data_IF_151287706403
#
_entry.id   IF_151287706403
#
_cell.length_a   1.000
_cell.length_b   1.000
_cell.length_c   1.000
_cell.angle_alpha   90.00
_cell.angle_beta   90.00
_cell.angle_gamma   90.00
#
_symmetry.space_group_name_H-M   'P 1'
#
loop_
_entity.id
_entity.type
_entity.pdbx_description
1 polymer ?
#
# COMPACT_ATOMS: atom_id res chain seq x y z
N UNK A 1 -16.90 26.08 2.05
CA UNK A 1 -16.89 25.03 1.72
C UNK A 1 -15.76 24.54 0.84
N UNK A 2 -14.77 23.69 1.44
CA UNK A 2 -13.75 22.73 1.00
C UNK A 2 -13.52 21.90 0.14
N UNK A 3 -14.73 21.45 0.07
CA UNK A 3 -15.08 20.15 -1.18
C UNK A 3 -14.94 20.50 -2.56
N UNK A 4 -14.42 21.77 -2.87
CA UNK A 4 -14.56 21.76 -4.79
C UNK A 4 -13.22 21.87 -5.07
N UNK A 5 -12.19 21.26 -4.21
CA UNK A 5 -10.87 21.10 -4.69
C UNK A 5 -9.87 19.81 -5.10
N UNK A 6 -11.40 19.50 -5.74
CA UNK A 6 -10.80 17.56 -6.31
C UNK A 6 -10.89 17.64 -7.55
N UNK A 7 -10.04 17.25 -8.14
CA UNK A 7 -9.87 16.71 -9.72
C UNK A 7 -10.02 15.28 -9.24
N UNK A 8 -11.42 14.60 -10.04
CA UNK A 8 -11.66 13.69 -10.34
C UNK A 8 -12.44 13.20 -11.67
N UNK A 9 -11.31 12.37 -12.70
CA UNK A 9 -11.68 12.22 -13.90
C UNK A 9 -11.66 10.77 -14.07
N UNK A 10 -12.68 10.21 -14.72
CA UNK A 10 -13.01 8.40 -15.13
C UNK A 10 -14.93 7.94 -14.20
N UNK A 11 -14.77 6.76 -14.65
CA UNK A 11 -15.97 6.13 -14.56
C UNK A 11 -15.93 5.73 -12.96
N UNK A 12 -16.30 6.24 -12.17
CA UNK A 12 -16.52 6.08 -10.59
C UNK A 12 -15.42 6.84 -9.79
N UNK A 13 -14.78 7.94 -10.29
CA UNK A 13 -13.51 8.16 -9.95
C UNK A 13 -13.77 9.17 -8.66
N UNK A 14 -13.42 8.83 -7.27
CA UNK A 14 -13.70 9.33 -6.51
C UNK A 14 -14.79 9.50 -6.09
N UNK A 15 -16.21 8.50 -6.27
CA UNK A 15 -17.25 8.17 -6.12
C UNK A 15 -17.83 8.59 -4.63
N UNK A 16 -16.99 7.55 -3.68
CA UNK A 16 -17.12 7.55 -2.55
C UNK A 16 -16.81 8.85 -1.58
N UNK A 17 -16.51 9.97 -2.15
CA UNK A 17 -15.79 11.36 -1.76
C UNK A 17 -16.89 12.34 -1.06
N UNK A 18 -17.03 12.69 0.31
CA UNK A 18 -17.86 13.29 1.46
C UNK A 18 -17.53 14.44 1.33
N UNK A 19 -16.40 14.72 2.18
CA UNK A 19 -16.02 15.80 2.95
C UNK A 19 -14.37 16.12 2.56
N UNK A 20 -13.51 15.13 1.74
CA UNK A 20 -12.36 15.27 1.43
C UNK A 20 -12.07 16.05 0.07
N UNK A 21 -10.65 16.95 0.34
CA UNK A 21 -10.55 18.00 -0.34
C UNK A 21 -8.98 17.87 -0.82
N UNK A 22 -8.54 18.65 -2.11
CA UNK A 22 -7.25 19.02 -2.81
C UNK A 22 -6.81 17.30 -3.11
N UNK A 23 -7.82 16.22 -3.97
CA UNK A 23 -7.62 15.00 -3.83
C UNK A 23 -7.79 14.94 -5.76
N UNK A 24 -6.90 14.34 -6.27
CA UNK A 24 -6.90 13.87 -7.44
C UNK A 24 -6.87 12.09 -7.88
N UNK A 25 -7.86 12.05 -8.70
CA UNK A 25 -8.39 10.31 -9.02
C UNK A 25 -8.67 10.82 -10.35
N UNK A 26 -7.59 9.72 -11.21
CA UNK A 26 -7.94 10.02 -12.26
C UNK A 26 -7.61 8.46 -12.78
N UNK A 27 -8.63 7.80 -13.86
CA UNK A 27 -8.63 6.50 -14.23
C UNK A 27 -10.09 5.87 -13.22
N UNK A 28 -10.86 4.81 -14.04
CA UNK A 28 -11.66 3.78 -13.83
C UNK A 28 -11.48 3.19 -12.33
N UNK A 29 -12.57 3.77 -11.22
CA UNK A 29 -12.28 3.06 -9.93
C UNK A 29 -11.51 3.80 -9.39
N UNK A 30 -10.99 4.57 -9.76
CA UNK A 30 -9.54 5.64 -8.87
C UNK A 30 -10.32 5.91 -8.17
N UNK A 31 -9.81 5.80 -6.64
CA UNK A 31 -10.58 6.44 -5.24
C UNK A 31 -12.08 6.51 -4.93
N UNK A 32 -12.34 5.01 -5.34
CA UNK A 32 -13.78 4.40 -5.32
C UNK A 32 -14.19 4.81 -3.76
N UNK A 33 -13.16 4.55 -2.98
CA UNK A 33 -13.41 4.15 -1.49
C UNK A 33 -13.09 5.71 -0.58
N UNK A 34 -12.92 6.77 -1.16
CA UNK A 34 -12.48 8.13 -0.84
C UNK A 34 -13.69 8.80 0.14
N UNK A 35 -13.52 8.97 1.25
CA UNK A 35 -14.07 9.13 2.04
C UNK A 35 -14.30 10.70 2.39
N UNK A 36 -13.41 11.02 3.58
CA UNK A 36 -12.81 12.66 3.96
C UNK A 36 -11.59 12.86 3.97
N UNK A 37 -10.56 11.73 3.02
CA UNK A 37 -8.99 11.81 3.37
C UNK A 37 -8.76 13.43 2.34
N UNK A 38 -7.50 13.89 2.47
CA UNK A 38 -7.57 14.66 2.08
C UNK A 38 -6.09 14.67 1.50
N UNK A 39 -5.36 15.81 0.26
CA UNK A 39 -4.09 15.84 0.05
C UNK A 39 -3.57 14.28 -1.06
N UNK A 40 -4.52 13.98 -1.71
CA UNK A 40 -4.38 12.47 -2.23
C UNK A 40 -4.26 12.13 -3.81
N UNK A 41 -3.20 11.32 -4.46
CA UNK A 41 -3.07 11.57 -5.62
C UNK A 41 -3.32 10.10 -5.63
N UNK A 42 -4.35 9.40 -6.50
CA UNK A 42 -4.94 8.16 -7.13
C UNK A 42 -4.82 8.18 -8.55
N UNK A 43 -3.82 7.08 -9.65
CA UNK A 43 -3.63 7.58 -10.87
C UNK A 43 -3.77 6.01 -11.66
N UNK A 44 -4.94 5.83 -12.38
CA UNK A 44 -4.84 4.74 -13.31
C UNK A 44 -6.21 3.40 -12.37
N UNK A 45 -6.53 2.31 -13.37
CA UNK A 45 -7.43 1.49 -12.91
C UNK A 45 -7.47 0.94 -11.37
N UNK A 46 -8.25 0.98 -10.69
CA UNK A 46 -8.40 0.92 -9.15
C UNK A 46 -7.77 1.57 -8.65
N UNK A 47 -7.05 2.50 -8.49
CA UNK A 47 -6.04 2.82 -7.51
C UNK A 47 -6.82 3.07 -6.26
N UNK A 48 -6.02 2.87 -5.04
CA UNK A 48 -6.71 3.22 -4.23
C UNK A 48 -8.04 2.60 -3.41
N UNK A 49 -7.86 1.19 -4.25
CA UNK A 49 -9.03 0.08 -3.66
C UNK A 49 -8.37 -1.03 -3.13
N UNK A 50 -8.92 -2.01 -2.55
CA UNK A 50 -8.13 -3.46 -2.12
C UNK A 50 -7.81 -3.81 -2.92
N UNK A 51 -7.32 -4.08 -4.66
CA UNK A 51 -6.59 -4.50 -5.15
C UNK A 51 -5.66 -3.53 -6.22
N UNK A 52 -5.08 -2.65 -5.22
CA UNK A 52 -4.11 -1.80 -5.03
C UNK A 52 -2.81 -2.05 -3.98
N UNK A 53 -1.30 -1.29 -4.53
CA UNK A 53 -0.69 -1.84 -3.35
C UNK A 53 -0.89 -0.75 -1.98
N UNK A 54 -1.64 0.27 -2.05
CA UNK A 54 -1.70 0.94 -1.41
C UNK A 54 -3.11 0.30 -0.04
N UNK A 55 -3.88 -0.56 -0.37
CA UNK A 55 -5.14 -1.08 -0.19
C UNK A 55 -6.03 -0.23 0.02
N UNK A 56 -7.33 -0.34 0.29
CA UNK A 56 -8.31 0.61 0.45
C UNK A 56 -7.92 2.15 0.96
N UNK A 57 -7.97 3.37 -0.09
CA UNK A 57 -7.67 4.68 0.73
C UNK A 57 -9.37 5.00 0.42
N UNK A 58 -9.88 5.63 2.06
CA UNK A 58 -10.64 6.11 2.63
C UNK A 58 -10.32 7.71 3.63
N UNK A 59 -10.19 7.58 4.36
CA UNK A 59 -10.42 8.56 5.42
C UNK A 59 -8.71 8.63 5.21
N UNK A 60 -8.23 7.88 4.69
CA UNK A 60 -6.29 8.35 4.93
C UNK A 60 -6.02 9.90 3.92
N UNK A 61 -4.83 10.63 4.44
CA UNK A 61 -4.49 11.52 3.82
C UNK A 61 -3.13 11.37 3.78
N UNK A 62 -2.68 12.52 2.78
CA UNK A 62 -0.94 12.83 2.24
C UNK A 62 -0.58 11.61 1.37
N UNK A 63 -1.60 10.93 0.61
CA UNK A 63 -0.95 9.54 0.02
C UNK A 63 -0.81 9.46 -1.55
N UNK A 64 -0.10 8.56 -2.33
CA UNK A 64 0.31 8.88 -3.37
C UNK A 64 0.18 7.20 -3.78
N UNK A 65 -0.80 6.92 -4.75
CA UNK A 65 -1.09 5.66 -5.10
C UNK A 65 -1.02 5.72 -7.01
N UNK A 66 -0.71 4.65 -7.45
CA UNK A 66 -0.13 4.41 -8.86
C UNK A 66 -0.44 3.37 -9.36
N UNK A 67 -1.95 2.92 -9.55
CA UNK A 67 -2.48 1.85 -10.24
C UNK A 67 -2.86 1.06 -9.38
N UNK A 68 -2.95 -0.02 -10.12
CA UNK A 68 -3.47 -1.28 -9.16
C UNK A 68 -2.71 -2.53 -9.17
N UNK A 69 -2.83 -3.78 -8.54
CA UNK A 69 -1.91 -4.89 -8.19
C UNK A 69 -1.22 -5.33 -9.80
N UNK A 70 -2.00 -5.34 -10.77
CA UNK A 70 -1.11 -5.60 -11.80
C UNK A 70 -0.29 -5.10 -12.53
N UNK A 71 -0.36 -3.54 -11.97
CA UNK A 71 1.05 -2.75 -12.20
C UNK A 71 2.87 -3.91 -11.98
N UNK A 72 3.59 -3.99 -13.12
CA UNK A 72 4.32 -4.58 -12.83
C UNK A 72 5.67 -3.55 -12.74
N UNK A 73 5.75 -2.55 -13.31
CA UNK A 73 6.90 -1.47 -13.80
C UNK A 73 6.50 -0.17 -13.57
N UNK A 74 7.81 0.49 -13.17
CA UNK A 74 7.45 2.02 -12.70
C UNK A 74 8.88 2.80 -13.56
N UNK A 75 8.65 3.45 -14.69
CA UNK A 75 9.65 4.03 -15.25
C UNK A 75 10.05 5.15 -15.14
N UNK A 76 11.28 5.90 -14.21
CA UNK A 76 11.45 7.05 -14.15
C UNK A 76 12.51 7.49 -14.79
N UNK A 77 13.23 8.14 -15.02
CA UNK A 77 14.67 8.56 -15.35
C UNK A 77 15.30 9.02 -14.56
N UNK A 78 14.66 9.04 -13.37
CA UNK A 78 15.98 8.88 -11.89
C UNK A 78 14.96 8.35 -11.07
N UNK A 79 15.75 8.10 -10.22
CA UNK A 79 15.20 7.46 -8.63
C UNK A 79 14.13 9.01 -7.94
N UNK A 80 13.67 8.28 -7.07
CA UNK A 80 12.92 9.18 -6.10
C UNK A 80 14.56 9.82 -5.05
N UNK A 81 14.32 11.41 -4.93
CA UNK A 81 14.93 11.86 -3.49
C UNK A 81 14.01 12.23 -2.51
N UNK A 82 14.31 11.63 -1.54
CA UNK A 82 13.61 11.68 0.39
C UNK A 82 14.42 13.07 0.47
N UNK A 83 13.67 14.09 1.09
CA UNK A 83 14.14 14.95 2.05
C UNK A 83 14.74 14.49 3.60
N UNK A 84 15.85 14.71 3.39
CA UNK A 84 16.65 14.90 4.64
C UNK A 84 17.47 15.93 5.10
N UNK A 85 16.82 16.81 5.55
CA UNK A 85 17.68 18.39 5.51
C UNK A 85 17.37 18.18 7.15
N UNK A 86 18.70 18.57 8.00
CA UNK A 86 18.79 18.27 9.54
C UNK A 86 18.11 19.24 9.86
N UNK A 87 17.83 20.51 9.49
CA UNK A 87 16.92 21.54 9.82
C UNK A 87 15.70 20.95 10.34
N UNK A 88 14.98 19.87 9.18
CA UNK A 88 13.23 19.50 9.69
C UNK A 88 13.50 18.46 10.92
N UNK A 89 14.42 17.86 10.77
CA UNK A 89 14.81 16.70 12.32
C UNK A 89 15.06 17.10 13.39
N UNK A 90 14.13 16.47 14.45
CA UNK A 90 13.80 16.55 16.17
C UNK A 90 14.39 14.96 16.59
N UNK A 91 15.02 15.09 17.57
CA UNK A 91 15.09 13.71 18.49
C UNK A 91 16.48 12.77 17.80
N UNK A 92 17.24 13.50 17.29
CA UNK A 92 18.25 12.77 16.39
C UNK A 92 18.94 12.12 17.54
N UNK A 93 18.95 10.62 17.72
CA UNK A 93 19.60 9.45 18.36
C UNK A 93 20.35 8.40 17.29
N UNK A 94 21.43 8.13 18.30
CA UNK A 94 22.28 6.90 17.43
C UNK A 94 21.57 5.91 17.32
N UNK A 95 21.15 4.99 16.03
CA UNK A 95 21.03 3.49 15.60
C UNK A 95 21.73 2.47 15.81
N UNK A 96 21.61 1.68 16.56
CA UNK A 96 22.89 0.79 16.73
C UNK A 96 22.45 0.05 15.80
N UNK A 97 21.29 -1.08 15.78
CA UNK A 97 20.87 -2.24 15.28
C UNK A 97 22.02 -2.39 13.77
N UNK A 98 22.73 -3.01 13.96
CA UNK A 98 24.00 -3.81 13.10
C UNK A 98 23.95 -4.94 12.38
N UNK A 99 25.23 -5.47 12.55
CA UNK A 99 25.08 -7.30 12.35
C UNK A 99 24.14 -7.90 12.74
N UNK A 100 24.07 -7.98 14.34
CA UNK A 100 23.06 -9.21 14.91
C UNK A 100 21.57 -9.12 14.48
N UNK A 101 21.49 -7.86 13.95
CA UNK A 101 20.02 -7.43 12.73
C UNK A 101 19.87 -8.24 11.30
N UNK A 102 20.83 -8.26 10.78
CA UNK A 102 21.30 -8.62 9.54
C UNK A 102 20.91 -9.95 9.62
N UNK A 103 21.88 -10.92 10.30
CA UNK A 103 22.00 -11.85 10.44
C UNK A 103 20.75 -12.82 10.98
N UNK A 104 20.28 -12.26 11.16
CA UNK A 104 18.68 -12.77 11.49
C UNK A 104 17.45 -12.94 10.00
N UNK A 105 17.77 -11.90 9.50
CA UNK A 105 17.13 -11.41 8.02
C UNK A 105 17.55 -12.80 7.28
N UNK A 106 16.70 -13.60 6.28
CA UNK A 106 16.51 -14.45 5.41
C UNK A 106 15.82 -13.88 4.36
N UNK A 107 16.93 -14.05 3.03
CA UNK A 107 16.63 -13.57 1.34
C UNK A 107 16.32 -15.17 1.62
N UNK A 108 15.21 -14.76 0.27
CA UNK A 108 14.23 -15.31 -0.20
C UNK A 108 14.09 -15.08 -1.96
N UNK A 109 13.98 -16.26 -2.93
CA UNK A 109 13.47 -16.38 -4.06
C UNK A 109 11.72 -16.50 -4.21
N UNK A 110 10.93 -15.74 -4.81
CA UNK A 110 10.20 -15.70 -5.10
C UNK A 110 9.19 -15.48 -6.38
N UNK A 111 7.68 -15.80 -6.27
CA UNK A 111 6.96 -15.67 -7.15
C UNK A 111 5.73 -14.68 -6.83
N UNK A 112 5.30 -13.51 -7.19
CA UNK A 112 3.98 -13.25 -7.04
C UNK A 112 3.26 -14.28 -7.50
N UNK A 113 2.08 -14.44 -6.48
CA UNK A 113 0.60 -15.18 -6.97
C UNK A 113 -0.06 -14.17 -5.48
N UNK A 114 -0.51 -12.89 -6.51
CA UNK A 114 -1.24 -12.04 -5.36
C UNK A 114 -2.78 -12.37 -5.11
N UNK A 115 -3.41 -12.25 -3.40
CA UNK A 115 -4.64 -12.47 -3.33
C UNK A 115 -5.38 -11.37 -4.22
N UNK A 116 -5.59 -10.63 -4.71
CA UNK A 116 -6.51 -9.97 -5.46
C UNK A 116 -6.04 -10.38 -6.69
N UNK A 117 -5.74 -11.31 -7.11
CA UNK A 117 -5.74 -11.60 -8.83
C UNK A 117 -7.05 -12.57 -8.43
N UNK A 118 -7.14 -13.03 -6.89
CA UNK A 118 -8.02 -14.33 -7.43
C UNK A 118 -9.66 -13.60 -7.01
N UNK A 119 -9.53 -12.13 -6.85
CA UNK A 119 -10.56 -11.45 -6.55
C UNK A 119 -11.22 -11.54 -8.32
N UNK A 120 -12.90 -10.69 -7.85
CA UNK A 120 -13.66 -10.38 -9.12
C UNK A 120 -14.50 -8.98 -9.01
N UNK A 121 -14.25 -8.42 -9.53
CA UNK A 121 -15.27 -7.13 -9.32
C UNK A 121 -16.81 -7.58 -9.45
N UNK A 122 -17.98 -7.15 -8.55
CA UNK A 122 -19.53 -7.50 -8.63
C UNK A 122 -20.43 -6.49 -9.46
N UNK A 123 -21.48 -6.85 -9.58
CA UNK A 123 -22.33 -5.55 -10.00
C UNK A 123 -23.03 -5.58 -9.28
N UNK A 124 -23.49 -4.47 -8.65
CA UNK A 124 -24.97 -3.87 -8.01
C UNK A 124 -26.34 -5.07 -8.85
N UNK A 125 -26.64 -5.28 -7.50
CA UNK A 125 -27.97 -6.12 -7.96
C UNK A 125 -29.14 -5.64 -7.82
N UNK A 126 -30.32 -6.13 -8.02
CA UNK A 126 -31.62 -5.71 -7.58
C UNK A 126 -31.53 -5.79 -6.05
N UNK A 127 -31.68 -6.67 -5.58
CA UNK A 127 -31.13 -7.14 -4.17
C UNK A 127 -30.98 -6.16 -3.13
N UNK A 128 -29.86 -5.60 -3.73
CA UNK A 128 -28.99 -4.22 -3.08
C UNK A 128 -30.14 -3.33 -3.06
N UNK A 129 -30.38 -2.98 -4.21
CA UNK A 129 -31.68 -1.98 -4.46
C UNK A 129 -32.77 -1.89 -3.58
N UNK A 130 -32.79 -3.07 -3.41
CA UNK A 130 -34.38 -3.32 -2.67
C UNK A 130 -33.95 -3.30 -1.25
N UNK A 131 -33.23 -3.20 -1.00
CA UNK A 131 -32.02 -3.47 0.32
C UNK A 131 -32.27 -2.12 0.66
N UNK A 132 -31.86 -0.89 0.07
CA UNK A 132 -31.22 0.49 0.17
C UNK A 132 -29.84 0.44 0.52
N UNK A 133 -29.06 -0.32 -0.24
CA UNK A 133 -27.75 -0.60 -0.12
C UNK A 133 -27.24 0.33 -1.03
N UNK A 134 -27.86 0.68 -2.60
CA UNK A 134 -27.90 1.24 -3.50
C UNK A 134 -29.08 2.23 -4.06
N UNK A 135 -28.48 2.81 -4.94
CA UNK A 135 -30.33 3.94 -5.46
C UNK A 135 -30.08 2.78 -6.82
N UNK A 136 -31.53 3.02 -7.26
CA UNK A 136 -31.70 2.49 -8.62
C UNK A 136 -30.86 3.05 -9.71
N UNK A 137 -30.26 3.90 -9.51
CA UNK A 137 -29.42 4.93 -10.84
C UNK A 137 -28.31 3.55 -10.39
N UNK A 138 -27.90 2.88 -9.97
CA UNK A 138 -26.27 2.43 -9.34
C UNK A 138 -26.90 0.54 -10.28
N UNK A 139 -27.88 0.51 -10.49
CA UNK A 139 -28.19 -1.09 -10.92
C UNK A 139 -26.68 -1.43 -11.56
N UNK A 140 -26.09 -2.49 -12.27
CA UNK A 140 -25.78 -2.83 -12.61
C UNK A 140 -24.22 -2.32 -13.17
N UNK A 141 -23.60 -1.47 -11.82
CA UNK A 141 -22.84 -0.64 -12.00
C UNK A 141 -21.72 -1.47 -11.13
N UNK A 142 -20.62 -1.50 -11.70
CA UNK A 142 -19.12 -2.25 -10.54
C UNK A 142 -18.87 -1.73 -9.91
N UNK A 143 -19.01 -2.49 -8.71
CA UNK A 143 -18.30 -2.57 -7.34
C UNK A 143 -17.07 -2.94 -7.08
N UNK A 144 -16.26 -2.05 -6.89
CA UNK A 144 -14.67 -2.58 -6.67
C UNK A 144 -14.19 -4.19 -5.73
N UNK A 145 -13.29 -4.49 -5.67
CA UNK A 145 -13.06 -5.88 -4.39
C UNK A 145 -12.91 -4.73 -3.63
N UNK A 146 -13.42 -5.59 -2.24
CA UNK A 146 -12.92 -4.77 -0.89
C UNK A 146 -12.40 -5.58 -0.30
N UNK A 147 -11.62 -5.03 0.53
CA UNK A 147 -10.55 -5.45 1.70
C UNK A 147 -11.33 -7.00 2.39
N UNK A 148 -12.51 -7.42 2.58
CA UNK A 148 -12.52 -8.51 3.00
C UNK A 148 -12.71 -9.55 1.52
N UNK A 149 -12.99 -8.98 0.32
CA UNK A 149 -12.89 -10.16 -0.26
C UNK A 149 -11.18 -10.56 -0.53
N UNK A 150 -10.25 -9.60 -0.30
CA UNK A 150 -8.69 -10.26 -0.73
C UNK A 150 -8.68 -10.67 0.45
N UNK A 151 -9.04 -10.53 1.65
CA UNK A 151 -8.45 -11.50 2.93
C UNK A 151 -9.04 -12.87 3.04
N UNK A 152 -10.04 -12.84 2.55
CA UNK A 152 -10.45 -14.00 2.38
C UNK A 152 -10.30 -15.37 0.72
N UNK A 153 -9.45 -14.73 -0.05
CA UNK A 153 -9.12 -14.73 -1.18
C UNK A 153 -7.73 -15.51 -0.85
N UNK A 154 -7.38 -16.83 -1.44
CA UNK A 154 -6.27 -17.82 -1.07
C UNK A 154 -5.73 -18.47 -2.99
N UNK A 155 -4.48 -17.68 -2.62
CA UNK A 155 -3.97 -18.06 -4.25
C UNK A 155 -3.43 -19.29 -4.20
N UNK A 156 -3.70 -20.22 -5.45
CA UNK A 156 -3.42 -21.37 -5.76
C UNK A 156 -2.83 -21.84 -6.47
N UNK A 157 -1.55 -21.07 -6.94
CA UNK A 157 -0.60 -21.18 -8.21
C UNK A 157 -1.16 -20.62 -10.01
N UNK A 158 -2.78 -20.74 -10.03
CA UNK A 158 -3.16 -20.70 -11.21
C UNK A 158 -3.20 -19.15 -12.01
N UNK A 159 -2.65 -18.54 -10.90
CA UNK A 159 -2.32 -17.09 -11.73
C UNK A 159 -0.89 -16.23 -10.96
N UNK A 160 -0.03 -17.49 -10.40
CA UNK A 160 1.22 -17.19 -10.21
C UNK A 160 1.84 -16.52 -11.71
N UNK A 161 2.61 -15.60 -10.98
CA UNK A 161 4.05 -14.62 -11.85
C UNK A 161 5.13 -15.66 -12.85
N UNK A 162 5.23 -16.26 -13.93
CA UNK A 162 6.35 -16.69 -14.49
C UNK A 162 7.53 -16.18 -14.09
N UNK A 163 8.00 -14.60 -13.51
CA UNK A 163 8.92 -14.05 -13.08
C UNK A 163 9.49 -14.30 -11.59
N UNK A 164 11.16 -14.81 -11.27
CA UNK A 164 11.55 -14.40 -10.02
C UNK A 164 12.05 -13.28 -9.67
N UNK A 165 11.53 -13.01 -8.43
CA UNK A 165 12.32 -11.87 -7.27
C UNK A 165 12.72 -12.51 -6.61
N UNK A 166 14.07 -11.43 -5.94
CA UNK A 166 14.50 -11.57 -5.01
C UNK A 166 14.17 -10.31 -3.40
N UNK A 167 14.17 -10.99 -2.74
CA UNK A 167 13.87 -10.24 -1.35
C UNK A 167 13.66 -10.69 -0.14
N UNK A 168 12.45 -10.37 0.83
CA UNK A 168 12.27 -10.70 2.03
C UNK A 168 11.10 -10.97 2.01
N UNK A 169 10.35 -11.67 3.07
CA UNK A 169 9.00 -11.85 3.83
C UNK A 169 8.53 -10.71 4.84
N UNK A 170 8.09 -9.51 4.88
CA UNK A 170 7.56 -8.75 5.57
C UNK A 170 7.38 -9.02 7.23
N UNK A 171 6.95 -10.20 7.35
CA UNK A 171 6.64 -10.83 8.20
C UNK A 171 7.90 -11.11 9.25
N UNK A 172 8.79 -11.78 8.63
CA UNK A 172 9.60 -12.35 9.12
C UNK A 172 10.56 -10.93 9.14
N UNK A 173 10.56 -10.33 8.60
CA UNK A 173 11.40 -8.84 9.04
C UNK A 173 10.93 -8.37 10.22
N UNK A 174 9.30 -7.95 10.01
CA UNK A 174 8.85 -7.44 10.89
C UNK A 174 9.23 -8.21 12.68
N UNK A 175 9.32 -9.65 12.40
CA UNK A 175 9.47 -10.10 14.15
C UNK A 175 10.64 -9.83 14.23
N UNK A 176 11.84 -9.95 12.94
CA UNK A 176 13.09 -8.91 13.73
C UNK A 176 13.36 -7.81 14.01
N UNK A 177 12.47 -6.71 13.41
CA UNK A 177 12.63 -5.49 14.16
C UNK A 177 11.65 -5.72 15.56
N UNK A 178 10.93 -6.55 15.83
CA UNK A 178 10.15 -6.34 16.96
C UNK A 178 11.16 -6.86 18.10
N UNK A 179 11.90 -8.13 17.56
CA UNK A 179 13.01 -8.75 19.02
C UNK A 179 14.46 -7.82 18.75
N UNK A 180 14.15 -6.78 18.16
CA UNK A 180 15.12 -5.49 18.50
C UNK A 180 14.68 -4.77 19.10
N UNK A 181 13.12 -4.38 19.41
CA UNK A 181 12.90 -3.12 20.36
C UNK A 181 12.17 -2.77 19.31
N UNK A 182 11.61 -2.70 18.01
CA UNK A 182 10.93 -2.19 17.36
C UNK A 182 9.35 -2.07 17.16
N UNK A 183 8.94 -1.46 16.22
CA UNK A 183 7.68 -2.50 15.82
C UNK A 183 6.58 -2.62 16.46
N UNK A 184 6.43 -1.91 18.40
CA UNK A 184 5.88 -2.08 18.93
C UNK A 184 4.26 -1.89 18.43
N UNK A 185 4.10 -1.01 17.62
CA UNK A 185 2.49 -0.96 17.01
C UNK A 185 2.69 -1.01 15.63
N UNK A 186 2.38 -0.64 14.56
CA UNK A 186 1.78 -0.66 13.09
C UNK A 186 2.31 1.35 12.72
N UNK A 187 2.73 2.04 13.25
CA UNK A 187 2.37 3.07 13.33
C UNK A 187 4.42 3.22 13.65
N UNK A 188 5.04 2.30 14.04
CA UNK A 188 6.60 2.63 14.80
C UNK A 188 6.68 1.29 13.96
N UNK A 189 6.48 0.57 13.30
CA UNK A 189 7.50 -0.36 11.98
C UNK A 189 8.44 0.38 11.53
N UNK A 190 9.78 -0.26 11.25
CA UNK A 190 10.71 0.71 10.35
C UNK A 190 10.71 0.57 9.03
N UNK A 191 11.62 -0.57 8.39
CA UNK A 191 11.81 -1.69 7.59
C UNK A 191 10.03 -1.75 6.74
N UNK A 192 9.09 -2.20 7.71
CA UNK A 192 8.02 -2.67 6.92
C UNK A 192 6.88 -1.91 7.23
N UNK A 193 5.99 -1.95 6.36
CA UNK A 193 4.75 -1.21 6.14
C UNK A 193 3.37 -2.10 6.50
N UNK A 194 2.40 -1.99 6.93
CA UNK A 194 1.17 -2.36 6.94
C UNK A 194 0.19 -1.49 6.44
N UNK A 195 -0.87 -1.51 4.97
CA UNK A 195 -1.52 -1.04 4.63
C UNK A 195 -2.36 -0.58 5.55
N UNK A 196 -3.23 0.08 5.55
CA UNK A 196 -4.53 0.91 6.15
C UNK A 196 -5.98 -0.02 6.76
N UNK A 197 -6.32 -0.74 6.13
CA UNK A 197 -6.83 -1.82 5.25
C UNK A 197 -6.42 -3.47 6.27
N UNK A 198 -5.07 -3.25 6.58
CA UNK A 198 -4.27 -4.20 6.80
C UNK A 198 -4.62 -5.78 5.59
N UNK A 199 -4.71 -5.29 4.67
CA UNK A 199 -4.58 -6.39 3.80
C UNK A 199 -3.49 -6.46 2.71
N UNK A 200 -2.52 -5.78 3.15
CA UNK A 200 -0.83 -5.86 2.15
C UNK A 200 0.08 -5.61 3.45
N UNK A 201 1.09 -6.16 3.69
CA UNK A 201 2.49 -5.62 4.14
C UNK A 201 3.41 -5.63 2.75
N UNK A 202 4.40 -4.62 3.00
CA UNK A 202 5.29 -3.59 2.14
C UNK A 202 6.46 -3.57 2.91
N UNK A 203 7.49 -3.59 2.01
CA UNK A 203 8.88 -3.34 2.80
C UNK A 203 9.12 -2.22 1.82
N UNK A 204 10.40 -1.11 3.18
CA UNK A 204 10.94 -0.09 2.79
C UNK A 204 12.19 -0.87 2.91
N UNK A 205 12.76 -0.68 1.73
CA UNK A 205 14.27 -1.62 1.58
C UNK A 205 15.16 -0.32 1.47
N UNK A 206 15.37 0.97 1.91
CA UNK A 206 15.89 1.77 1.25
C UNK A 206 16.62 2.14 3.23
N UNK A 207 15.65 1.66 3.65
CA UNK A 207 15.67 1.66 5.77
C UNK A 207 16.95 0.48 6.03
N UNK A 208 16.78 -0.15 5.24
CA UNK A 208 18.10 -1.47 5.57
C UNK A 208 19.01 -0.57 5.55
N UNK A 209 19.76 0.43 4.30
CA UNK A 209 20.98 1.33 4.34
C UNK A 209 21.64 1.46 5.46
N UNK A 210 21.05 2.05 6.89
CA UNK A 210 21.38 2.52 7.98
C UNK A 210 21.97 1.29 8.53
N UNK A 211 21.18 0.17 8.52
CA UNK A 211 21.47 -1.41 9.76
C UNK A 211 23.05 -2.08 8.74
N UNK A 212 22.91 -1.78 7.82
CA UNK A 212 23.81 -2.52 6.78
C UNK A 212 24.89 -1.59 7.06
N UNK A 213 25.16 -0.16 7.29
CA UNK A 213 26.38 0.90 7.48
C UNK A 213 26.95 0.17 8.88
N UNK A 214 25.76 0.04 9.70
CA UNK A 214 26.39 -0.26 11.28
C UNK A 214 27.09 -1.68 11.51
N UNK A 215 26.33 -2.35 10.47
CA UNK A 215 27.24 -3.96 10.02
C UNK A 215 28.38 -4.05 9.66
N UNK A 216 28.59 -3.02 8.65
CA UNK A 216 30.09 -3.32 7.94
C UNK A 216 31.00 -2.31 9.13
N UNK A 217 30.32 -1.38 10.27
CA UNK A 217 31.25 -1.28 10.79
C UNK A 217 31.54 -1.94 11.53
N UNK A 218 30.60 -2.61 12.45
CA UNK A 218 30.84 -3.94 13.35
C UNK A 218 31.95 -5.25 12.61
N UNK A 219 31.76 -5.36 11.63
CA UNK A 219 32.40 -5.66 10.99
C UNK A 219 34.13 -5.74 10.49
N UNK A 220 34.15 -4.83 10.41
CA UNK A 220 35.61 -4.09 10.42
C UNK A 220 36.30 -3.86 12.11
N UNK A 221 35.73 -3.45 12.83
CA UNK A 221 36.74 -3.86 14.10
C UNK A 221 36.72 -5.01 15.10
N UNK A 222 36.53 -6.06 13.73
CA UNK A 222 36.33 -7.31 14.58
C UNK A 222 38.04 -8.30 14.39
#
# INVERSE_FOLDING_TARGET
NQQDENTFVGYQAGQGNTTGYYNVAMGHNSGYNLSTGTNITLLGFNAGTASSPSGVVDDDSNTICLGNDNVANLYCADTSISSSDQRDKTDVANFTPGLSFIKQLRPVIYRWDKRSWYTTEKTVTQDQIDNKEFDQGQLGNSIPVTAADVLAATPNGSKKDPKQHIGFLAQEVLAVEQSAGFASDKNNMLTVNLTKDETQYGMKYERLVPILVNAIKELETR
#
